data_IF_336079115601
#
_entry.id   IF_336079115601
#
_cell.length_a   1.000
_cell.length_b   1.000
_cell.length_c   1.000
_cell.angle_alpha   90.00
_cell.angle_beta   90.00
_cell.angle_gamma   90.00
#
_symmetry.space_group_name_H-M   'P 1'
#
loop_
_entity.id
_entity.type
_entity.pdbx_description
1 polymer ?
#
# COMPACT_ATOMS: atom_id res chain seq x y z
N UNK A 1 41.46 -13.67 8.93
CA UNK A 1 40.22 -14.21 8.76
C UNK A 1 40.48 -14.16 7.29
N UNK A 2 39.77 -15.12 6.47
CA UNK A 2 39.59 -14.97 4.87
C UNK A 2 37.79 -14.29 5.55
N UNK A 3 37.27 -13.43 4.61
CA UNK A 3 36.25 -13.07 4.21
C UNK A 3 34.93 -13.80 4.33
N UNK A 4 34.16 -14.01 4.61
CA UNK A 4 33.10 -15.52 4.60
C UNK A 4 32.74 -15.14 2.93
N UNK A 5 32.87 -16.26 2.27
CA UNK A 5 32.65 -16.40 1.17
C UNK A 5 31.29 -16.99 0.51
N UNK A 6 30.42 -15.81 0.96
CA UNK A 6 29.26 -16.36 0.99
C UNK A 6 28.15 -15.48 -0.09
N UNK A 7 28.86 -14.69 -1.24
CA UNK A 7 28.26 -14.35 -2.20
C UNK A 7 28.83 -14.61 -3.62
N UNK A 8 27.43 -16.04 -4.40
CA UNK A 8 27.80 -16.25 -5.03
C UNK A 8 27.59 -14.98 -6.43
N UNK A 9 28.38 -14.92 -7.41
CA UNK A 9 28.32 -13.86 -8.40
C UNK A 9 27.02 -13.89 -8.86
N UNK A 10 26.06 -14.78 -9.19
CA UNK A 10 25.05 -14.88 -9.73
C UNK A 10 23.96 -14.42 -8.41
N UNK A 11 22.85 -13.78 -8.37
CA UNK A 11 21.48 -14.06 -7.30
C UNK A 11 21.15 -15.17 -7.49
N UNK A 12 19.91 -15.82 -7.12
CA UNK A 12 19.04 -16.83 -6.49
C UNK A 12 18.10 -17.00 -7.62
N UNK A 13 17.84 -17.87 -8.23
CA UNK A 13 16.70 -17.46 -9.34
C UNK A 13 15.49 -16.74 -8.55
N UNK A 14 14.81 -16.88 -7.82
CA UNK A 14 13.78 -15.79 -7.49
C UNK A 14 14.37 -14.38 -7.22
N UNK A 15 15.91 -14.08 -6.90
CA UNK A 15 16.13 -12.79 -6.82
C UNK A 15 16.41 -12.40 -8.19
N UNK A 16 17.00 -12.95 -9.35
CA UNK A 16 16.87 -13.03 -10.42
C UNK A 16 15.48 -12.18 -11.44
N UNK A 17 14.52 -13.07 -10.77
CA UNK A 17 13.49 -12.73 -11.31
C UNK A 17 13.39 -11.32 -10.76
N UNK A 18 12.81 -11.38 -9.80
CA UNK A 18 12.41 -9.85 -8.77
C UNK A 18 13.50 -8.81 -9.39
N UNK A 19 14.65 -8.85 -9.61
CA UNK A 19 15.79 -7.72 -10.53
C UNK A 19 15.22 -7.28 -11.84
N UNK A 20 14.92 -8.79 -12.64
CA UNK A 20 13.99 -8.27 -13.74
C UNK A 20 13.05 -7.49 -13.87
N UNK A 21 11.97 -7.82 -13.12
CA UNK A 21 11.01 -7.12 -12.86
C UNK A 21 11.22 -5.79 -12.63
N UNK A 22 11.89 -5.44 -11.21
CA UNK A 22 12.55 -4.23 -11.72
C UNK A 22 13.06 -2.92 -12.25
N UNK A 23 13.91 -3.61 -13.47
CA UNK A 23 14.36 -3.68 -14.12
C UNK A 23 13.16 -3.22 -15.47
N UNK A 24 12.08 -3.85 -15.71
CA UNK A 24 11.10 -4.11 -16.41
C UNK A 24 10.58 -2.65 -16.22
N UNK A 25 10.05 -2.55 -14.56
CA UNK A 25 9.34 -1.25 -13.97
C UNK A 25 10.20 -0.09 -14.44
N UNK A 26 11.43 0.08 -14.09
CA UNK A 26 12.34 1.19 -14.35
C UNK A 26 12.40 1.85 -16.16
N UNK A 27 12.40 0.45 -17.00
CA UNK A 27 12.91 0.96 -18.37
C UNK A 27 11.63 0.84 -18.90
N UNK A 28 10.25 1.05 -18.45
CA UNK A 28 8.70 1.08 -18.64
C UNK A 28 9.18 2.71 -18.24
N UNK A 29 9.19 3.30 -17.29
CA UNK A 29 8.87 4.73 -16.65
C UNK A 29 10.05 5.29 -17.09
N UNK A 30 11.06 4.87 -18.00
CA UNK A 30 12.52 5.68 -18.29
C UNK A 30 12.27 7.11 -18.81
N UNK A 31 11.05 7.80 -19.69
CA UNK A 31 10.84 8.82 -20.31
C UNK A 31 9.76 8.91 -19.75
N UNK A 32 8.91 8.66 -19.23
CA UNK A 32 7.38 9.37 -19.06
C UNK A 32 7.54 9.78 -17.64
N UNK A 33 8.78 8.79 -16.41
CA UNK A 33 8.34 8.91 -15.05
C UNK A 33 7.23 7.80 -14.98
N UNK A 34 7.21 7.59 -13.58
CA UNK A 34 6.48 6.73 -12.65
C UNK A 34 5.45 7.47 -12.57
N UNK A 35 5.55 8.54 -11.92
CA UNK A 35 4.37 9.60 -11.33
C UNK A 35 3.50 10.12 -12.60
N UNK A 36 4.22 10.63 -13.49
CA UNK A 36 2.88 11.31 -14.66
C UNK A 36 2.02 10.09 -15.42
N UNK A 37 2.85 9.04 -15.83
CA UNK A 37 1.94 7.63 -15.58
C UNK A 37 0.70 7.13 -14.92
N UNK A 38 1.30 7.22 -13.34
CA UNK A 38 0.14 6.98 -12.12
C UNK A 38 -0.85 7.67 -11.98
N UNK A 39 -0.44 9.50 -12.30
CA UNK A 39 -1.41 10.32 -12.33
C UNK A 39 -2.40 10.57 -13.47
N UNK A 40 -1.84 9.84 -14.06
CA UNK A 40 -2.92 9.69 -15.36
C UNK A 40 -4.04 8.70 -15.24
N UNK A 41 -3.54 7.89 -15.21
CA UNK A 41 -4.11 6.64 -14.73
C UNK A 41 -4.83 6.95 -13.61
N UNK A 42 -4.79 7.52 -12.02
CA UNK A 42 -5.66 7.70 -11.01
C UNK A 42 -6.53 9.45 -11.40
N UNK A 43 -6.46 10.03 -12.53
CA UNK A 43 -7.20 11.40 -13.00
C UNK A 43 -8.43 10.50 -13.64
N UNK A 44 -8.07 9.61 -14.70
CA UNK A 44 -9.23 8.91 -15.49
C UNK A 44 -10.32 8.68 -14.80
N UNK A 45 -11.58 9.05 -15.40
CA UNK A 45 -12.73 8.75 -14.34
C UNK A 45 -13.21 7.12 -13.86
N UNK A 46 -13.03 6.62 -15.52
CA UNK A 46 -13.43 5.25 -15.20
C UNK A 46 -12.45 4.52 -13.78
N UNK A 47 -10.93 5.07 -13.72
CA UNK A 47 -10.27 3.98 -13.44
C UNK A 47 -10.90 3.40 -11.96
N UNK A 48 -9.84 1.78 -11.59
CA UNK A 48 -10.63 1.23 -10.59
C UNK A 48 -9.37 0.41 -10.68
N UNK A 49 -9.44 -0.56 -9.28
CA UNK A 49 -8.47 -1.47 -8.39
C UNK A 49 -7.60 -2.08 -10.09
N UNK A 50 -7.72 -2.62 -10.99
CA UNK A 50 -7.43 -3.33 -12.51
C UNK A 50 -6.46 -2.01 -13.15
N UNK A 51 -6.70 -1.18 -13.49
CA UNK A 51 -6.41 -0.20 -13.82
C UNK A 51 -5.16 -0.04 -13.19
N UNK A 52 -5.23 0.28 -12.53
CA UNK A 52 -4.17 0.70 -11.34
C UNK A 52 -2.91 -0.84 -11.16
N UNK A 53 -3.36 -1.89 -11.21
CA UNK A 53 -2.76 -3.31 -11.21
C UNK A 53 -1.66 -3.06 -12.56
N UNK A 54 -2.50 -2.94 -13.37
CA UNK A 54 -1.70 -3.06 -14.75
C UNK A 54 -0.64 -2.11 -14.82
N UNK A 55 -0.43 -1.22 -13.89
CA UNK A 55 0.80 0.02 -13.60
C UNK A 55 2.19 -1.27 -13.64
N UNK A 56 1.99 -1.63 -12.76
CA UNK A 56 3.27 -3.05 -11.86
C UNK A 56 2.72 -4.74 -12.73
N UNK A 57 3.44 -4.55 -13.86
CA UNK A 57 3.47 -6.08 -14.23
C UNK A 57 4.49 -6.91 -13.43
N UNK A 58 4.24 -7.75 -13.61
CA UNK A 58 5.24 -8.74 -12.81
C UNK A 58 5.00 -9.47 -11.44
N UNK A 59 4.53 -8.47 -10.17
CA UNK A 59 4.43 -9.08 -9.33
C UNK A 59 2.82 -9.53 -8.92
N UNK A 60 2.72 -10.58 -8.49
CA UNK A 60 1.14 -10.99 -8.49
C UNK A 60 0.32 -9.88 -7.82
N UNK A 61 -1.24 -10.23 -7.84
CA UNK A 61 -2.10 -9.07 -7.62
C UNK A 61 -1.79 -8.99 -6.30
N UNK A 62 -1.76 -9.49 -5.46
CA UNK A 62 -1.61 -9.26 -3.35
C UNK A 62 -0.49 -8.46 -3.50
N UNK A 63 0.33 -8.49 -4.11
CA UNK A 63 1.71 -7.61 -3.69
C UNK A 63 1.54 -6.43 -4.19
N UNK A 64 0.84 -6.36 -5.76
CA UNK A 64 0.64 -5.38 -6.31
C UNK A 64 -0.67 -4.46 -5.28
N UNK A 65 -1.61 -4.78 -5.23
CA UNK A 65 -2.42 -4.25 -4.58
C UNK A 65 -1.52 -3.64 -3.02
N UNK A 66 -0.78 -4.56 -2.08
CA UNK A 66 -0.36 -3.78 -0.84
C UNK A 66 0.12 -2.22 -1.48
N UNK A 67 1.12 -2.40 -2.48
CA UNK A 67 1.91 -1.47 -3.18
C UNK A 67 1.19 -0.55 -3.41
N UNK A 68 -0.07 -0.86 -3.69
CA UNK A 68 -1.08 1.04 -4.48
C UNK A 68 -1.94 0.88 -3.40
N UNK A 69 -2.36 0.36 -2.56
CA UNK A 69 -2.60 1.43 -1.10
C UNK A 69 -1.85 1.60 -0.20
N UNK A 70 -0.51 0.71 -0.38
CA UNK A 70 0.27 1.27 1.04
C UNK A 70 1.60 2.64 0.15
N UNK A 71 1.50 2.80 -1.19
CA UNK A 71 2.52 3.42 -1.30
C UNK A 71 1.60 4.20 -2.30
N UNK A 72 1.33 3.98 -3.87
CA UNK A 72 0.57 5.10 -4.67
C UNK A 72 -0.26 5.72 -4.60
N UNK A 73 -1.42 5.39 -3.47
CA UNK A 73 -2.17 5.78 -3.79
C UNK A 73 -1.95 7.23 -2.36
N UNK A 74 -1.92 6.65 -1.06
CA UNK A 74 -1.22 8.01 0.28
C UNK A 74 -0.18 8.81 -0.85
N UNK A 75 0.81 8.11 -1.59
CA UNK A 75 1.75 9.01 -2.19
C UNK A 75 1.02 10.18 -2.94
N UNK A 76 0.07 9.64 -3.86
CA UNK A 76 -0.42 10.95 -4.59
C UNK A 76 -1.22 11.83 -3.76
N UNK A 77 -2.04 11.04 -2.87
CA UNK A 77 -2.85 12.24 -1.80
C UNK A 77 -1.58 13.37 -1.19
N UNK A 78 -0.38 12.88 -1.02
CA UNK A 78 0.43 13.69 -0.29
C UNK A 78 1.30 14.65 -1.29
N UNK A 79 1.13 14.46 -3.07
CA UNK A 79 1.05 15.34 -3.98
C UNK A 79 0.12 16.47 -4.08
N UNK A 80 -1.06 15.74 -3.88
CA UNK A 80 -2.30 16.63 -4.18
C UNK A 80 -2.48 17.47 -2.94
N UNK A 81 -1.83 17.62 -1.66
CA UNK A 81 -1.77 17.97 -0.56
C UNK A 81 -0.59 19.15 -0.59
N UNK A 82 0.37 18.86 -1.33
CA UNK A 82 1.72 19.85 -1.94
C UNK A 82 1.09 20.62 -2.85
N UNK A 83 0.00 20.18 -3.85
CA UNK A 83 0.10 20.89 -5.16
C UNK A 83 -1.17 21.88 -4.57
N UNK A 84 -2.33 21.35 -3.65
CA UNK A 84 -3.22 21.99 -3.92
C UNK A 84 -4.16 21.79 -4.63
N UNK A 85 -3.89 20.07 -5.27
CA UNK A 85 -4.80 19.68 -5.99
C UNK A 85 -5.87 19.43 -6.02
N UNK A 86 -7.32 19.89 -5.50
CA UNK A 86 -8.10 19.49 -4.80
C UNK A 86 -8.81 17.70 -5.60
N UNK A 87 -8.40 17.96 -6.97
CA UNK A 87 -9.59 17.00 -8.18
C UNK A 87 -8.29 15.51 -7.98
N UNK A 88 -7.13 15.45 -7.67
CA UNK A 88 -6.00 14.50 -7.24
C UNK A 88 -6.76 13.84 -5.79
N UNK A 89 -6.47 14.86 -5.26
CA UNK A 89 -7.02 14.72 -3.70
C UNK A 89 -8.15 13.68 -3.62
N UNK A 90 -9.62 14.12 -4.50
CA UNK A 90 -10.40 13.16 -4.48
C UNK A 90 -10.52 12.29 -4.72
N UNK A 91 -10.21 11.94 -6.43
CA UNK A 91 -9.47 10.49 -7.12
C UNK A 91 -8.69 9.74 -6.12
N UNK A 92 -7.69 10.52 -5.60
CA UNK A 92 -7.19 9.47 -4.66
C UNK A 92 -7.38 8.33 -3.29
N UNK A 93 -8.58 9.00 -2.65
CA UNK A 93 -9.32 9.09 -1.65
C UNK A 93 -10.43 8.07 -2.19
N UNK A 94 -10.73 8.63 -3.04
CA UNK A 94 -11.76 7.52 -3.79
C UNK A 94 -11.48 6.12 -4.00
N UNK A 95 -10.04 6.24 -5.00
CA UNK A 95 -10.08 4.78 -5.42
C UNK A 95 -9.44 4.25 -4.06
N UNK A 96 -8.57 5.10 -3.20
CA UNK A 96 -8.77 4.19 -1.24
C UNK A 96 -9.51 3.78 -0.53
N UNK A 97 -10.53 4.42 -0.59
CA UNK A 97 -11.74 3.76 0.13
C UNK A 97 -12.58 2.88 -0.73
N UNK A 98 -12.67 3.45 -1.59
CA UNK A 98 -13.07 2.08 -2.65
C UNK A 98 -12.52 0.77 -2.67
N UNK A 99 -11.19 0.64 -2.34
CA UNK A 99 -10.15 -0.72 -2.92
C UNK A 99 -10.46 -2.02 -1.84
N UNK A 100 -10.83 -2.82 -2.56
CA UNK A 100 -11.12 -4.10 -2.39
C UNK A 100 -10.16 -4.34 -0.75
N UNK A 101 -10.57 -5.10 0.27
CA UNK A 101 -9.50 -5.49 1.16
C UNK A 101 -8.61 -6.55 0.44
N UNK A 102 -7.43 -6.28 1.41
CA UNK A 102 -6.13 -6.87 1.25
C UNK A 102 -5.95 -8.03 2.01
N UNK A 103 -5.03 -9.13 1.30
CA UNK A 103 -4.88 -10.25 2.24
C UNK A 103 -4.41 -10.20 4.10
N UNK A 104 -5.36 -10.75 4.59
CA UNK A 104 -5.29 -10.66 6.40
C UNK A 104 -3.89 -10.84 6.66
N UNK A 105 -3.25 -10.22 7.69
CA UNK A 105 -2.13 -10.19 8.60
C UNK A 105 -2.43 -10.44 10.21
N UNK A 106 -1.33 -11.34 10.54
CA UNK A 106 -1.96 -11.03 11.85
C UNK A 106 -1.87 -10.14 12.91
N UNK A 107 -1.78 -8.61 12.48
CA UNK A 107 -1.78 -7.64 13.36
C UNK A 107 -3.96 -6.98 12.72
N UNK A 108 -4.23 -7.41 11.55
CA UNK A 108 -5.59 -7.24 11.28
C UNK A 108 -6.55 -8.34 12.09
N UNK A 109 -5.76 -9.40 11.82
CA UNK A 109 -6.51 -10.44 12.70
C UNK A 109 -6.78 -10.19 14.16
N UNK A 110 -5.44 -9.90 14.90
CA UNK A 110 -5.67 -9.68 16.08
C UNK A 110 -6.59 -8.43 16.60
N UNK A 111 -6.49 -7.17 15.96
CA UNK A 111 -7.13 -5.89 15.99
C UNK A 111 -8.47 -6.33 16.04
N UNK A 112 -9.44 -6.66 14.84
CA UNK A 112 -10.96 -6.60 14.68
C UNK A 112 -11.30 -7.48 16.17
N UNK A 113 -10.42 -9.12 16.17
CA UNK A 113 -11.10 -9.62 17.83
C UNK A 113 -10.93 -8.78 18.93
N UNK A 114 -9.57 -7.81 19.19
CA UNK A 114 -9.50 -7.06 20.12
C UNK A 114 -10.43 -5.98 20.92
N UNK A 115 -10.91 -5.99 19.42
CA UNK A 115 -12.35 -4.92 19.19
C UNK A 115 -12.95 -5.12 19.16
N UNK A 116 -13.75 -6.27 19.58
CA UNK A 116 -15.08 -7.54 19.56
C UNK A 116 -16.17 -6.90 18.31
N UNK A 117 -15.39 -6.65 17.15
CA UNK A 117 -15.87 -6.84 15.80
C UNK A 117 -16.74 -8.32 14.93
N UNK A 118 -17.50 -7.82 14.70
CA UNK A 118 -18.21 -9.32 14.47
C UNK A 118 -17.62 -9.86 13.09
N UNK A 119 -16.50 -9.24 12.83
CA UNK A 119 -15.81 -9.36 11.25
C UNK A 119 -14.79 -8.30 11.02
N UNK A 120 -14.23 -9.37 10.61
CA UNK A 120 -12.65 -8.37 9.51
C UNK A 120 -13.41 -7.94 8.75
N UNK A 121 -12.74 -6.03 8.45
CA UNK A 121 -12.77 -5.20 7.80
C UNK A 121 -12.80 -5.57 6.40
N UNK A 122 -13.47 -5.09 5.12
CA UNK A 122 -13.49 -5.90 3.90
C UNK A 122 -12.83 -4.57 2.92
N UNK A 123 -12.38 -3.25 3.49
CA UNK A 123 -11.65 -2.36 2.74
C UNK A 123 -9.93 -2.25 2.96
N UNK A 124 -9.46 -1.85 2.27
CA UNK A 124 -7.43 -1.82 2.26
C UNK A 124 -7.70 -0.82 3.17
N UNK A 125 -8.26 0.43 3.08
CA UNK A 125 -8.84 1.72 3.79
C UNK A 125 -8.46 1.01 5.52
N UNK A 126 -9.98 0.28 5.97
CA UNK A 126 -10.22 0.15 7.23
C UNK A 126 -9.17 -0.46 7.74
N UNK A 127 -8.52 -2.02 6.88
CA UNK A 127 -7.43 -2.68 7.62
C UNK A 127 -6.22 -1.81 7.35
N UNK A 128 -6.03 -0.96 7.14
CA UNK A 128 -4.73 0.04 7.35
C UNK A 128 -5.17 0.56 8.50
N UNK A 129 -6.53 0.93 9.04
CA UNK A 129 -6.92 1.86 9.77
C UNK A 129 -6.53 1.01 11.24
N UNK A 130 -6.41 -0.40 11.01
CA UNK A 130 -6.27 -1.30 12.23
C UNK A 130 -4.78 -1.23 12.81
N UNK A 131 -3.84 -1.59 11.41
CA UNK A 131 -2.75 -1.08 11.24
C UNK A 131 -2.09 -0.10 12.37
N UNK A 132 -2.54 1.14 12.12
CA UNK A 132 -2.19 2.42 12.37
C UNK A 132 -3.01 2.34 14.00
N UNK A 133 -3.74 2.15 14.52
CA UNK A 133 -4.35 1.76 16.00
C UNK A 133 -3.32 0.62 16.28
N UNK A 134 -3.03 -0.57 15.81
CA UNK A 134 -2.11 -1.27 16.64
C UNK A 134 -0.64 -0.04 16.81
N UNK A 135 -0.04 0.30 15.94
CA UNK A 135 0.87 0.69 15.72
C UNK A 135 1.04 1.85 16.91
N UNK A 136 0.25 2.83 16.69
CA UNK A 136 0.19 3.99 17.81
C UNK A 136 -0.38 3.80 19.21
N UNK A 137 -1.19 2.80 19.23
CA UNK A 137 -1.47 2.84 20.50
C UNK A 137 -1.66 1.00 21.28
N UNK A 138 -1.74 0.03 20.64
CA UNK A 138 -2.29 -0.97 20.78
C UNK A 138 -1.15 -2.15 21.32
N UNK A 139 0.04 -1.95 20.80
CA UNK A 139 1.37 -2.81 21.02
C UNK A 139 2.03 -2.24 21.97
N UNK A 140 1.95 -1.01 22.76
CA UNK A 140 2.28 -1.10 23.57
C UNK A 140 1.36 -0.85 24.87
N UNK A 141 -0.06 -1.39 24.42
CA UNK A 141 -0.88 -1.56 25.56
C UNK A 141 -0.96 0.11 26.35
N UNK A 142 -1.00 1.11 25.67
CA UNK A 142 -1.39 2.27 25.85
C UNK A 142 -3.03 2.35 26.05
N UNK A 143 -4.02 1.82 26.62
CA UNK A 143 -5.45 1.53 26.31
C UNK A 143 -5.89 2.91 27.16
N UNK A 144 -5.16 3.80 27.81
CA UNK A 144 -5.62 5.28 27.92
C UNK A 144 -5.58 6.00 27.06
N UNK A 145 -5.35 5.81 26.50
CA UNK A 145 -4.97 6.42 25.04
C UNK A 145 -5.37 6.02 24.11
N UNK A 146 -5.85 5.04 23.70
CA UNK A 146 -6.49 4.69 22.64
C UNK A 146 -7.27 5.45 21.55
N UNK A 147 -6.79 5.17 19.96
CA UNK A 147 -7.46 6.11 19.56
C UNK A 147 -8.85 5.66 18.78
N UNK A 148 -9.39 4.13 19.33
CA UNK A 148 -10.55 4.29 19.39
C UNK A 148 -11.80 4.62 21.01
N UNK A 149 -11.28 4.99 21.81
CA UNK A 149 -11.93 5.20 22.97
C UNK A 149 -11.78 6.82 22.96
N UNK A 150 -10.88 7.31 22.59
CA UNK A 150 -10.64 8.61 22.37
C UNK A 150 -11.33 9.19 21.57
N UNK A 151 -12.49 9.10 20.70
CA UNK A 151 -13.28 9.39 19.56
C UNK A 151 -15.00 9.78 20.88
N UNK A 152 -14.87 9.99 21.52
CA UNK A 152 -15.76 10.82 21.90
C UNK A 152 -15.40 12.06 22.87
N UNK A 153 -14.96 13.30 22.08
CA UNK A 153 -14.75 14.45 22.87
C UNK A 153 -14.94 15.40 21.42
#
# INVERSE_FOLDING_TARGET
MPEPSGHSAEPSPLDAGRLRVLGELVERWRVEGAWEVMRRVILHPSSNADNLRALFPGPGNARTDILICNVVLPFAGAVACLEDDRFLMERARQLYTGYPGLASNQVTRAMWRQLGWEREPRSACQQQGLHYVYAQTCREKRCGECLIVRRER
#
